data_IF_946419190392
#
_entry.id   IF_946419190392
#
_cell.length_a   1.000
_cell.length_b   1.000
_cell.length_c   1.000
_cell.angle_alpha   90.00
_cell.angle_beta   90.00
_cell.angle_gamma   90.00
#
_symmetry.space_group_name_H-M   'P 1'
#
loop_
_entity.id
_entity.type
_entity.pdbx_description
1 polymer ?
#
# COMPACT_ATOMS: atom_id res chain seq x y z
N UNK A 1 -41.98 7.44 30.58
CA UNK A 1 -40.60 7.61 29.75
C UNK A 1 -40.71 7.13 28.45
N UNK A 2 -41.57 5.99 27.67
CA UNK A 2 -41.70 5.94 26.69
C UNK A 2 -42.09 6.60 25.34
N UNK A 3 -42.74 7.94 25.39
CA UNK A 3 -43.70 9.04 24.80
C UNK A 3 -42.79 9.68 25.00
N UNK A 4 -42.12 10.08 25.52
CA UNK A 4 -40.88 11.85 25.27
C UNK A 4 -40.08 10.68 24.24
N UNK A 5 -39.38 9.41 24.22
CA UNK A 5 -38.18 9.20 23.50
C UNK A 5 -38.90 9.14 21.76
N UNK A 6 -40.52 8.86 21.91
CA UNK A 6 -40.61 8.80 20.31
C UNK A 6 -41.03 10.65 19.84
N UNK A 7 -41.37 11.94 20.53
CA UNK A 7 -41.38 12.85 19.71
C UNK A 7 -39.80 13.41 19.88
N UNK A 8 -38.91 13.09 20.42
CA UNK A 8 -37.45 13.24 20.44
C UNK A 8 -37.07 12.86 18.54
N UNK A 9 -37.55 11.61 18.45
CA UNK A 9 -37.05 10.72 17.39
C UNK A 9 -38.12 11.11 15.97
N UNK A 10 -39.39 11.87 16.11
CA UNK A 10 -39.69 12.62 15.30
C UNK A 10 -39.33 13.54 14.62
N UNK A 11 -39.09 14.62 16.10
CA UNK A 11 -38.00 16.31 15.49
C UNK A 11 -37.19 15.76 14.88
N UNK A 12 -35.95 14.64 14.83
CA UNK A 12 -34.61 14.76 14.17
C UNK A 12 -34.63 13.94 13.20
N UNK A 13 -36.04 13.37 12.50
CA UNK A 13 -36.74 12.81 11.25
C UNK A 13 -36.79 14.24 10.60
N UNK A 14 -37.12 15.09 10.89
CA UNK A 14 -37.96 16.30 10.04
C UNK A 14 -36.60 17.25 10.25
N UNK A 15 -36.02 17.62 10.34
CA UNK A 15 -34.34 17.81 10.46
C UNK A 15 -34.20 17.70 9.64
N UNK A 16 -33.45 16.52 9.52
CA UNK A 16 -32.83 15.65 8.38
C UNK A 16 -33.09 16.15 7.04
N UNK A 17 -34.84 17.03 6.73
CA UNK A 17 -35.57 16.86 5.28
C UNK A 17 -35.59 18.38 5.10
N UNK A 18 -35.21 19.53 5.97
CA UNK A 18 -34.99 20.65 5.64
C UNK A 18 -33.72 21.27 4.73
N UNK A 19 -32.95 20.33 4.38
CA UNK A 19 -32.13 20.43 3.31
C UNK A 19 -32.04 20.23 1.93
N UNK A 20 -33.25 19.63 1.54
CA UNK A 20 -34.02 19.53 0.05
C UNK A 20 -34.05 21.60 -0.53
N UNK A 21 -33.11 22.00 -1.19
CA UNK A 21 -33.15 23.06 -2.24
C UNK A 21 -33.38 22.59 -3.44
N UNK A 22 -34.90 23.04 -4.07
CA UNK A 22 -34.74 22.93 -5.44
C UNK A 22 -35.00 24.52 -5.85
N UNK A 23 -33.99 25.12 -6.50
CA UNK A 23 -34.11 26.10 -7.55
C UNK A 23 -32.68 26.21 -8.43
N UNK A 24 -32.86 26.30 -10.03
CA UNK A 24 -32.16 26.55 -10.99
C UNK A 24 -32.40 27.92 -11.60
N UNK A 25 -31.53 28.26 -12.26
CA UNK A 25 -30.48 27.72 -13.14
C UNK A 25 -28.89 28.39 -13.44
N UNK A 26 -27.88 27.26 -14.19
CA UNK A 26 -26.98 27.95 -15.32
C UNK A 26 -25.96 28.79 -14.60
N UNK A 27 -24.44 28.68 -14.56
CA UNK A 27 -23.60 29.01 -14.55
C UNK A 27 -22.23 27.44 -14.61
N UNK A 28 -22.15 27.22 -15.62
CA UNK A 28 -20.54 26.78 -16.23
C UNK A 28 -19.82 27.18 -15.77
N UNK A 29 -19.45 26.05 -14.68
CA UNK A 29 -18.23 25.88 -14.25
C UNK A 29 -18.27 24.33 -13.95
N UNK A 30 -17.19 23.60 -14.82
CA UNK A 30 -16.85 22.66 -14.05
C UNK A 30 -16.02 22.25 -12.98
N UNK A 31 -16.79 22.61 -11.94
CA UNK A 31 -16.18 21.85 -10.91
C UNK A 31 -15.54 20.26 -11.21
N UNK A 32 -14.35 20.44 -10.70
CA UNK A 32 -13.34 18.71 -11.32
C UNK A 32 -14.25 18.24 -9.90
N UNK A 33 -15.25 17.36 -9.73
CA UNK A 33 -15.28 16.68 -8.66
C UNK A 33 -14.41 16.11 -8.17
N UNK A 34 -13.54 16.41 -7.19
CA UNK A 34 -12.42 15.35 -6.71
C UNK A 34 -12.79 13.53 -6.79
N UNK A 35 -12.71 12.92 -7.61
CA UNK A 35 -13.07 11.39 -7.62
C UNK A 35 -13.18 11.43 -6.21
N UNK A 36 -13.87 11.01 -5.24
CA UNK A 36 -13.57 9.93 -3.81
C UNK A 36 -12.69 8.54 -4.24
N UNK A 37 -11.57 8.75 -4.40
CA UNK A 37 -11.47 7.31 -4.78
C UNK A 37 -12.15 6.38 -3.39
N UNK A 38 -12.96 5.67 -4.02
CA UNK A 38 -13.97 4.48 -3.28
C UNK A 38 -12.44 3.55 -3.52
N UNK A 39 -12.68 3.37 -1.62
CA UNK A 39 -11.79 2.83 -1.06
C UNK A 39 -11.47 1.47 -2.05
N UNK A 40 -10.37 1.05 -3.52
CA UNK A 40 -10.62 0.35 -4.16
C UNK A 40 -10.52 -0.75 -3.88
N UNK A 41 -10.99 -1.84 -4.07
CA UNK A 41 -10.42 -3.43 -4.20
C UNK A 41 -9.08 -3.32 -4.08
N UNK A 42 -9.01 -3.91 -2.75
CA UNK A 42 -7.26 -4.95 -2.83
C UNK A 42 -6.38 -4.41 -3.91
N UNK A 43 -6.95 -5.41 -5.00
CA UNK A 43 -6.86 -5.69 -6.27
C UNK A 43 -6.04 -4.26 -6.60
N UNK A 44 -7.64 -3.52 -7.30
CA UNK A 44 -7.42 -2.45 -7.73
C UNK A 44 -6.36 -1.11 -7.16
N UNK A 45 -5.42 -1.16 -5.87
CA UNK A 45 -4.41 -0.43 -5.33
C UNK A 45 -3.51 -1.25 -5.31
N UNK A 46 -3.70 -2.34 -5.66
CA UNK A 46 -1.89 -2.90 -5.66
C UNK A 46 -1.94 -2.95 -7.36
N UNK A 47 -3.09 -3.28 -8.09
CA UNK A 47 -2.82 -2.78 -9.67
C UNK A 47 -2.33 -1.48 -9.98
N UNK A 48 -2.70 -0.50 -9.21
CA UNK A 48 -2.56 1.19 -9.18
C UNK A 48 -0.72 1.28 -8.74
N UNK A 49 -0.48 0.91 -7.79
CA UNK A 49 0.65 0.38 -7.37
C UNK A 49 1.95 -0.42 -8.42
N UNK A 50 1.73 -1.21 -9.08
CA UNK A 50 2.41 -1.59 -10.07
C UNK A 50 2.44 -1.10 -11.26
N UNK A 51 1.35 -0.33 -11.68
CA UNK A 51 1.50 0.57 -12.51
C UNK A 51 2.28 1.80 -12.56
N UNK A 52 2.44 2.22 -11.38
CA UNK A 52 2.68 3.24 -11.24
C UNK A 52 4.39 3.14 -10.67
N UNK A 53 4.55 1.85 -10.32
CA UNK A 53 6.00 1.68 -9.43
C UNK A 53 7.11 2.44 -10.16
N UNK A 54 7.46 2.12 -11.78
CA UNK A 54 8.71 2.88 -12.09
C UNK A 54 8.67 3.97 -12.21
N UNK A 55 7.98 5.18 -12.02
CA UNK A 55 7.49 6.49 -11.85
C UNK A 55 7.37 6.80 -10.31
N UNK A 56 7.28 6.17 -9.50
CA UNK A 56 7.12 5.97 -7.79
C UNK A 56 8.21 6.02 -7.19
N UNK A 57 9.06 5.34 -7.60
CA UNK A 57 10.53 4.41 -7.56
C UNK A 57 11.66 4.10 -8.55
N UNK A 58 11.72 5.43 -9.29
CA UNK A 58 12.46 5.34 -10.44
C UNK A 58 14.03 5.03 -10.09
N UNK A 59 14.74 4.92 -8.12
CA UNK A 59 15.65 4.10 -7.95
C UNK A 59 15.60 2.86 -8.40
N UNK A 60 14.47 2.31 -8.41
CA UNK A 60 14.28 0.54 -8.49
C UNK A 60 13.92 -0.26 -9.62
N UNK A 61 13.96 -0.94 -10.09
CA UNK A 61 13.86 -1.96 -10.97
C UNK A 61 12.68 -2.97 -10.28
N UNK A 62 11.60 -3.18 -10.51
CA UNK A 62 10.62 -3.96 -10.06
C UNK A 62 10.94 -5.17 -10.83
N UNK A 63 10.80 -6.57 -9.54
CA UNK A 63 11.19 -8.06 -10.31
C UNK A 63 10.22 -9.07 -10.26
N UNK A 64 9.27 -9.07 -8.99
CA UNK A 64 8.01 -9.96 -8.73
C UNK A 64 7.65 -9.37 -8.01
N UNK A 65 6.06 -9.32 -7.78
CA UNK A 65 4.95 -9.47 -6.71
C UNK A 65 4.16 -10.21 -6.58
N UNK A 66 3.31 -9.92 -5.76
CA UNK A 66 2.32 -11.16 -5.41
C UNK A 66 1.21 -10.20 -4.60
N UNK A 67 -0.11 -10.18 -5.33
CA UNK A 67 -0.64 -10.27 -4.72
C UNK A 67 -1.50 -10.38 -3.07
N UNK A 68 -2.20 -9.62 -2.22
CA UNK A 68 -2.62 -10.47 -0.96
C UNK A 68 -4.01 -11.02 -1.46
N UNK A 69 -4.59 -11.87 -0.04
CA UNK A 69 -5.72 -12.15 -0.50
C UNK A 69 -6.59 -11.52 0.95
N UNK A 70 -8.20 -12.06 1.25
CA UNK A 70 -8.28 -11.56 2.28
C UNK A 70 -7.75 -12.38 3.72
N UNK A 71 -7.05 -13.35 3.76
CA UNK A 71 -6.51 -14.40 4.31
C UNK A 71 -5.39 -14.09 4.35
N UNK A 72 -4.67 -12.82 3.72
CA UNK A 72 -3.22 -12.73 3.68
C UNK A 72 -3.30 -11.04 4.87
N UNK A 73 -4.87 -10.66 4.95
CA UNK A 73 -5.00 -9.58 5.68
C UNK A 73 -3.56 -9.12 7.25
N UNK A 74 -3.22 -7.63 7.42
CA UNK A 74 -3.49 -6.73 6.19
C UNK A 74 -2.80 -6.47 4.69
N UNK A 75 -1.93 -7.23 4.27
CA UNK A 75 -0.96 -7.03 3.65
C UNK A 75 -2.00 -7.21 2.46
N UNK A 76 -1.97 -6.36 1.76
CA UNK A 76 -2.61 -6.22 0.01
C UNK A 76 -1.85 -6.60 -1.29
N UNK A 77 -0.65 -6.30 -1.05
CA UNK A 77 0.68 -6.42 -2.15
C UNK A 77 2.17 -6.41 -1.29
N UNK A 78 2.44 -7.50 -1.80
CA UNK A 78 4.40 -7.49 -1.54
C UNK A 78 5.04 -7.52 -2.72
N UNK A 79 5.74 -6.53 -3.05
CA UNK A 79 6.70 -6.84 -4.27
C UNK A 79 8.07 -6.81 -3.64
N UNK A 80 8.80 -7.45 -4.40
CA UNK A 80 10.71 -7.39 -4.34
C UNK A 80 11.27 -6.66 -6.03
N UNK A 81 11.80 -6.03 -5.57
CA UNK A 81 12.87 -4.94 -6.57
C UNK A 81 14.44 -4.99 -6.51
N UNK A 82 15.18 -4.71 -6.87
CA UNK A 82 16.43 -4.67 -7.09
C UNK A 82 16.46 -2.66 -7.44
N UNK A 83 17.26 -2.58 -6.45
CA UNK A 83 17.94 -1.02 -6.13
C UNK A 83 18.82 -0.91 -7.45
N UNK A 84 18.62 0.08 -8.53
CA UNK A 84 19.92 0.49 -9.89
C UNK A 84 20.70 0.74 -9.37
N UNK A 85 20.98 1.50 -8.06
CA UNK A 85 22.29 2.42 -7.39
C UNK A 85 23.72 1.47 -6.96
N UNK A 86 22.99 0.06 -6.28
CA UNK A 86 23.68 -0.59 -5.42
C UNK A 86 24.27 -1.97 -6.07
N UNK A 87 22.84 -2.17 -7.16
CA UNK A 87 22.87 -3.58 -7.68
C UNK A 87 22.29 -4.72 -6.90
N UNK A 88 21.88 -4.60 -5.66
CA UNK A 88 20.97 -5.08 -5.06
C UNK A 88 19.63 -5.62 -4.88
N UNK A 89 19.09 -6.99 -5.16
CA UNK A 89 17.60 -6.95 -5.28
C UNK A 89 16.75 -7.90 -3.79
N UNK A 90 17.08 -6.68 -3.05
CA UNK A 90 16.54 -7.18 -2.06
C UNK A 90 15.46 -6.02 -1.18
N UNK A 91 15.54 -5.55 -1.49
CA UNK A 91 14.25 -4.14 -1.11
C UNK A 91 13.01 -5.13 -1.26
N UNK A 92 12.32 -5.08 -0.41
CA UNK A 92 10.70 -5.40 -0.31
C UNK A 92 9.39 -3.98 -0.28
N UNK A 93 8.31 -3.98 -0.78
CA UNK A 93 7.78 -3.08 -0.75
C UNK A 93 6.51 -4.22 -0.54
N UNK A 94 6.07 -3.19 0.76
CA UNK A 94 4.88 -4.30 1.25
C UNK A 94 3.74 -3.22 1.24
N UNK A 95 2.86 -3.47 0.86
CA UNK A 95 1.38 -2.96 0.99
C UNK A 95 0.44 -2.93 1.75
N UNK A 96 -0.38 -2.45 2.52
CA UNK A 96 -1.36 -2.49 3.22
C UNK A 96 -2.75 -1.33 2.93
N UNK A 97 -3.48 -1.48 3.48
CA UNK A 97 -4.84 -0.08 3.82
C UNK A 97 -3.99 0.95 4.32
N UNK A 98 -2.74 1.06 5.03
CA UNK A 98 -2.21 2.49 5.84
C UNK A 98 -0.98 3.00 4.49
N UNK A 99 -0.13 2.41 3.64
CA UNK A 99 0.10 3.04 2.66
C UNK A 99 1.21 1.77 2.13
N UNK A 100 2.56 2.03 1.58
CA UNK A 100 3.44 1.53 1.10
C UNK A 100 4.85 1.32 2.02
N UNK A 101 4.77 0.33 2.70
CA UNK A 101 6.05 -0.16 3.96
C UNK A 101 7.25 -0.12 2.73
N UNK A 102 8.86 -0.04 3.16
CA UNK A 102 9.92 -0.49 2.74
C UNK A 102 10.64 -1.30 3.93
N UNK A 103 11.20 -2.51 2.88
CA UNK A 103 11.92 -3.26 4.26
C UNK A 103 13.39 -3.45 2.96
N UNK A 104 14.19 -3.02 3.62
CA UNK A 104 15.51 -2.99 3.09
C UNK A 104 16.56 -3.76 4.08
N UNK A 105 17.40 -4.48 3.21
CA UNK A 105 18.92 -4.90 4.05
C UNK A 105 19.51 -3.93 5.12
N UNK A 106 20.17 -4.27 5.82
CA UNK A 106 21.18 -3.28 7.08
C UNK A 106 22.35 -3.13 6.27
N UNK A 107 22.82 -1.65 6.32
CA UNK A 107 23.94 -1.24 5.53
C UNK A 107 24.90 -2.11 5.93
N UNK A 108 25.60 -2.29 4.65
CA UNK A 108 27.15 -2.71 4.40
C UNK A 108 26.82 -4.20 3.79
N UNK A 109 25.48 -4.81 3.52
CA UNK A 109 24.76 -5.98 2.72
C UNK A 109 24.56 -5.29 1.64
N UNK A 110 24.27 -6.60 0.61
CA UNK A 110 23.63 -6.71 -0.31
C UNK A 110 23.12 -8.04 -0.31
N UNK A 111 22.10 -8.27 -1.40
CA UNK A 111 21.86 -9.39 -1.60
C UNK A 111 21.13 -9.71 -3.33
N UNK A 112 21.10 -10.73 -3.80
CA UNK A 112 20.72 -10.81 -5.11
C UNK A 112 19.64 -11.93 -5.01
N UNK A 113 18.31 -11.31 -5.39
CA UNK A 113 16.75 -12.43 -5.15
C UNK A 113 17.21 -13.55 -5.85
N UNK A 114 17.10 -14.79 -5.48
CA UNK A 114 16.58 -16.03 -6.31
C UNK A 114 15.44 -15.93 -6.83
N UNK A 115 15.60 -15.89 -8.08
CA UNK A 115 13.92 -15.72 -8.84
C UNK A 115 13.54 -17.45 -9.02
N UNK A 116 14.00 -18.37 -8.93
CA UNK A 116 13.67 -19.43 -8.91
C UNK A 116 12.80 -19.81 -8.07
N UNK A 117 13.39 -19.65 -6.64
CA UNK A 117 12.33 -19.88 -5.57
C UNK A 117 10.79 -18.87 -5.25
N UNK A 118 10.66 -18.04 -5.71
CA UNK A 118 9.58 -16.93 -6.10
C UNK A 118 9.41 -16.69 -4.85
N UNK A 119 8.35 -15.30 -4.90
CA UNK A 119 8.15 -14.49 -3.60
C UNK A 119 6.82 -14.73 -3.41
N UNK A 120 6.44 -15.35 -2.28
CA UNK A 120 5.93 -16.21 -1.61
C UNK A 120 5.24 -15.50 -0.14
N UNK A 121 3.91 -15.89 -0.02
CA UNK A 121 2.86 -14.99 0.54
C UNK A 121 1.58 -16.03 1.23
N UNK A 122 2.52 -16.29 2.38
CA UNK A 122 1.23 -17.31 2.79
C UNK A 122 0.74 -16.97 3.98
N UNK A 123 -0.60 -16.47 4.38
CA UNK A 123 -1.06 -15.53 5.75
C UNK A 123 -0.31 -14.36 5.90
N UNK A 124 0.33 -14.06 6.91
CA UNK A 124 1.43 -12.90 6.89
C UNK A 124 2.52 -13.09 7.05
N UNK A 125 2.67 -13.93 6.56
CA UNK A 125 4.62 -14.26 6.37
C UNK A 125 4.98 -14.18 4.76
N UNK A 126 6.20 -13.47 4.58
CA UNK A 126 6.40 -12.99 3.16
C UNK A 126 7.69 -14.45 3.64
N UNK A 127 8.06 -15.14 2.43
CA UNK A 127 8.97 -16.11 2.15
C UNK A 127 9.93 -15.65 0.70
N UNK A 128 11.07 -15.15 1.18
CA UNK A 128 11.68 -14.94 -0.09
C UNK A 128 13.34 -15.53 0.28
N UNK A 129 13.99 -16.18 -0.99
CA UNK A 129 15.59 -16.28 -1.00
C UNK A 129 16.22 -15.06 -1.64
N UNK A 130 17.18 -15.43 -0.64
CA UNK A 130 18.33 -14.44 -1.01
C UNK A 130 19.73 -14.72 -0.87
N UNK A 131 20.42 -14.20 -2.25
CA UNK A 131 22.13 -14.57 -2.16
C UNK A 131 23.08 -13.52 -1.15
N UNK A 132 23.13 -13.68 -0.28
CA UNK A 132 24.00 -12.45 0.76
C UNK A 132 25.24 -12.33 0.08
N UNK A 133 25.54 -11.02 -0.30
CA UNK A 133 26.62 -10.70 -0.39
C UNK A 133 27.49 -9.47 0.82
N UNK A 134 28.57 -9.41 1.72
CA UNK A 134 28.86 -9.38 2.75
C UNK A 134 30.03 -8.25 1.89
N UNK A 135 29.56 -6.72 2.12
CA UNK A 135 30.62 -6.08 1.17
C UNK A 135 31.86 -5.88 2.49
N UNK A 136 32.76 -6.75 2.22
CA UNK A 136 33.89 -7.01 3.08
C UNK A 136 34.87 -5.53 3.86
N UNK A 137 34.04 -4.22 3.77
CA UNK A 137 34.57 -3.16 4.03
C UNK A 137 34.60 -2.73 5.31
N UNK A 138 33.65 -2.68 6.38
CA UNK A 138 34.21 -2.83 8.16
C UNK A 138 34.50 -3.65 8.32
N UNK A 139 34.72 -4.93 8.29
CA UNK A 139 35.54 -5.91 9.96
C UNK A 139 36.17 -5.12 10.29
N UNK A 140 35.64 -4.08 10.99
CA UNK A 140 36.80 -4.07 12.07
C UNK A 140 36.10 -4.64 13.11
N UNK A 141 37.17 -5.55 13.52
CA UNK A 141 37.14 -6.70 14.54
C UNK A 141 37.37 -5.71 15.99
N UNK A 142 36.98 -5.40 16.87
CA UNK A 142 37.28 -4.66 17.92
C UNK A 142 37.74 -5.82 18.53
N UNK A 143 38.59 -6.39 19.20
CA UNK A 143 39.09 -7.27 20.27
C UNK A 143 38.79 -6.30 21.67
N UNK A 144 38.31 -6.97 21.94
CA UNK A 144 37.73 -5.93 23.62
C UNK A 144 38.97 -7.06 24.74
#
# INVERSE_FOLDING_TARGET
MKNKLFILLLAFVLLLSACSNNSPPDDNTKEVLPELESAGSIESRGEKFIENFPQDYPSFELLEYVFGSAENAPIQLVAIARNKETGSSATLFVLDENGVGQVVLASGYSATYCKEDGLQLDKNVISISLNLEISSTNSEIHDF
#
